data_IF_504069348169
#
_entry.id   IF_504069348169
#
_cell.length_a   1.000
_cell.length_b   1.000
_cell.length_c   1.000
_cell.angle_alpha   90.00
_cell.angle_beta   90.00
_cell.angle_gamma   90.00
#
_symmetry.space_group_name_H-M   'P 1'
#
loop_
_entity.id
_entity.type
_entity.pdbx_description
1 polymer ?
#
# COMPACT_ATOMS: atom_id res chain seq x y z
N UNK A 1 14.31 3.54 0.53
CA UNK A 1 13.60 3.56 0.05
C UNK A 1 13.19 3.62 -1.50
N UNK A 2 12.72 2.58 -2.24
CA UNK A 2 12.86 2.26 -3.23
C UNK A 2 11.09 2.04 -3.80
N UNK A 3 10.82 2.79 -5.05
CA UNK A 3 9.54 3.19 -5.46
C UNK A 3 9.47 1.63 -6.56
N UNK A 4 8.90 1.12 -6.65
CA UNK A 4 8.58 0.06 -7.89
C UNK A 4 7.19 0.67 -8.56
N UNK A 5 6.97 0.94 -10.01
CA UNK A 5 6.11 0.98 -10.70
C UNK A 5 5.18 -0.30 -11.23
N UNK A 6 4.15 0.07 -11.22
CA UNK A 6 2.95 -0.97 -11.87
C UNK A 6 2.94 -0.84 -12.83
N UNK A 7 1.82 -1.87 -13.64
CA UNK A 7 1.23 -1.37 -15.05
C UNK A 7 -0.35 -0.62 -14.89
N UNK A 8 -0.12 -0.41 -13.44
CA UNK A 8 -1.20 0.70 -12.76
C UNK A 8 -0.91 1.90 -12.70
N UNK A 9 -1.30 2.90 -13.62
CA UNK A 9 -0.31 4.08 -13.08
C UNK A 9 -1.07 4.63 -11.62
N UNK A 10 -0.34 5.28 -10.60
CA UNK A 10 -0.53 5.30 -9.57
C UNK A 10 -0.87 4.35 -8.45
N UNK A 11 -0.70 3.18 -9.00
CA UNK A 11 -0.43 2.21 -7.78
C UNK A 11 1.22 1.67 -7.80
N UNK A 12 1.96 1.84 -6.76
CA UNK A 12 2.95 1.47 -7.02
C UNK A 12 3.50 0.59 -5.67
N UNK A 13 4.72 -0.18 -5.94
CA UNK A 13 4.98 -0.68 -4.84
C UNK A 13 6.29 0.03 -3.86
N UNK A 14 5.54 -0.15 -2.18
CA UNK A 14 7.25 0.97 -2.09
C UNK A 14 7.95 -0.28 -1.08
N UNK A 15 9.09 -0.05 -1.50
CA UNK A 15 10.32 -1.80 -0.44
C UNK A 15 10.73 -0.47 0.41
N UNK A 16 10.62 -0.45 1.49
CA UNK A 16 11.58 -0.03 2.86
C UNK A 16 12.79 -0.01 3.12
N UNK A 17 13.76 0.85 3.14
CA UNK A 17 15.05 0.34 3.79
C UNK A 17 14.57 -0.38 5.44
N UNK A 18 15.24 -1.66 5.10
CA UNK A 18 14.98 -2.37 6.41
C UNK A 18 16.23 -2.79 7.51
N UNK A 19 16.62 -2.56 8.31
CA UNK A 19 17.66 -2.47 9.33
C UNK A 19 17.33 -3.63 10.12
N UNK A 20 18.37 -4.49 9.87
CA UNK A 20 18.07 -5.63 11.09
C UNK A 20 19.33 -6.17 11.83
N UNK A 21 19.09 -6.77 12.65
CA UNK A 21 20.50 -7.24 13.64
C UNK A 21 19.96 -8.22 14.48
N UNK A 22 20.69 -8.60 15.44
CA UNK A 22 20.26 -9.77 16.21
C UNK A 22 18.81 -9.72 17.10
N UNK A 23 17.97 -8.75 17.39
CA UNK A 23 17.13 -8.93 18.21
C UNK A 23 16.07 -8.61 17.42
N UNK A 24 16.34 -8.59 16.22
CA UNK A 24 15.21 -8.40 15.05
C UNK A 24 15.11 -7.40 14.15
N UNK A 25 14.34 -6.90 13.19
CA UNK A 25 14.68 -5.65 12.40
C UNK A 25 13.52 -4.27 12.72
N UNK A 26 14.12 -3.28 12.09
CA UNK A 26 13.51 -2.41 11.79
C UNK A 26 13.13 -1.35 10.61
N UNK A 27 12.22 -0.96 10.10
CA UNK A 27 11.76 -0.36 9.08
C UNK A 27 11.07 1.04 8.95
N UNK A 28 11.26 1.55 8.51
CA UNK A 28 10.25 2.89 8.99
C UNK A 28 8.57 2.67 7.96
N UNK A 29 7.55 2.41 8.35
CA UNK A 29 6.12 2.53 7.39
C UNK A 29 5.97 3.48 6.33
N UNK A 30 5.94 4.96 7.01
CA UNK A 30 5.88 5.68 6.17
C UNK A 30 6.59 7.11 6.72
N UNK A 31 7.14 8.52 6.18
CA UNK A 31 7.04 9.46 6.47
C UNK A 31 6.77 10.53 5.57
N UNK A 32 6.23 11.67 6.26
CA UNK A 32 5.55 12.64 5.32
C UNK A 32 6.56 13.55 4.21
N UNK A 33 8.06 13.54 4.36
CA UNK A 33 8.66 13.92 3.63
C UNK A 33 9.67 13.12 2.73
N UNK A 34 9.80 12.16 3.08
CA UNK A 34 10.62 10.94 1.99
C UNK A 34 9.12 10.89 0.84
N UNK A 35 7.99 10.65 1.26
CA UNK A 35 6.88 10.59 0.44
C UNK A 35 6.44 11.58 -0.15
N UNK A 36 7.20 12.84 0.30
CA UNK A 36 6.77 13.76 -0.55
C UNK A 36 7.42 14.06 -1.62
N UNK A 37 8.86 13.29 -1.20
CA UNK A 37 9.91 13.57 -2.09
C UNK A 37 9.66 12.60 -3.42
N UNK A 38 8.99 12.10 -3.56
CA UNK A 38 8.05 10.93 -4.46
C UNK A 38 7.30 11.20 -4.70
N UNK A 39 6.53 11.83 -4.91
CA UNK A 39 5.13 12.53 -4.92
C UNK A 39 4.08 11.67 -4.50
N UNK A 40 4.36 10.85 -3.31
CA UNK A 40 3.56 10.19 -2.58
C UNK A 40 2.68 10.71 -1.44
N UNK A 41 1.67 10.38 -1.03
CA UNK A 41 0.83 10.86 -0.33
C UNK A 41 1.60 11.51 1.13
N UNK A 42 1.35 12.64 1.42
CA UNK A 42 1.85 13.31 2.51
C UNK A 42 1.18 13.26 3.79
N UNK A 43 -0.16 13.07 3.74
CA UNK A 43 -1.47 13.26 4.95
C UNK A 43 -2.10 11.99 4.80
N UNK A 44 -2.43 11.26 5.56
CA UNK A 44 -3.49 9.90 6.04
C UNK A 44 -4.66 10.69 7.27
N UNK A 45 -5.75 10.77 6.73
CA UNK A 45 -6.69 10.97 7.81
C UNK A 45 -7.22 9.93 9.10
N UNK A 46 -6.90 8.88 8.01
CA UNK A 46 -7.63 7.23 9.03
C UNK A 46 -6.24 6.30 8.91
N UNK A 47 -6.14 5.39 10.12
CA UNK A 47 -5.37 4.19 9.86
C UNK A 47 -5.78 3.08 10.63
N UNK A 48 -6.23 2.13 10.21
CA UNK A 48 -6.31 0.79 10.14
C UNK A 48 -5.80 -0.48 10.60
N UNK A 49 -6.27 -0.88 11.39
CA UNK A 49 -5.33 -2.16 11.92
C UNK A 49 -6.19 -3.52 11.27
N UNK A 50 -6.15 -4.56 10.47
CA UNK A 50 -7.01 -5.34 10.71
C UNK A 50 -5.93 -7.22 11.01
N UNK A 51 -6.55 -8.25 11.13
CA UNK A 51 -6.12 -9.75 11.11
C UNK A 51 -7.12 -10.40 10.65
N UNK A 52 -6.52 -11.48 9.69
CA UNK A 52 -7.08 -12.54 9.42
C UNK A 52 -6.35 -13.81 9.52
N UNK A 53 -7.12 -14.94 9.55
CA UNK A 53 -6.33 -16.71 9.27
C UNK A 53 -6.40 -16.94 8.28
N UNK A 54 -5.37 -18.02 7.86
CA UNK A 54 -4.98 -18.26 6.68
C UNK A 54 -6.52 -18.40 5.91
N UNK A 55 -6.10 -17.93 4.61
CA UNK A 55 -7.46 -18.65 3.82
C UNK A 55 -8.32 -17.84 3.50
N UNK A 56 -8.52 -16.67 4.71
CA UNK A 56 -9.35 -15.53 4.31
C UNK A 56 -9.67 -14.60 3.57
N UNK A 57 -10.25 -14.64 2.28
CA UNK A 57 -10.90 -13.45 1.28
C UNK A 57 -11.55 -12.43 1.38
N UNK A 58 -10.96 -11.82 1.23
CA UNK A 58 -11.53 -9.96 1.71
C UNK A 58 -11.31 -10.05 0.18
N UNK A 59 -12.96 -9.74 -0.50
CA UNK A 59 -12.61 -9.33 -1.83
C UNK A 59 -13.35 -7.70 -2.53
N UNK A 60 -12.97 -7.42 -3.07
CA UNK A 60 -12.42 -6.28 -4.12
C UNK A 60 -13.64 -5.29 -3.69
N UNK A 61 -12.74 -3.97 -3.06
CA UNK A 61 -14.08 -2.96 -2.38
C UNK A 61 -12.97 -1.84 -2.76
N UNK A 62 -14.33 -0.99 -3.68
CA UNK A 62 -13.97 0.55 -3.62
C UNK A 62 -14.72 1.76 -2.92
N UNK A 63 -14.37 2.79 -2.83
CA UNK A 63 -15.72 3.73 -2.47
C UNK A 63 -15.99 4.75 -3.62
N UNK A 64 -17.40 5.16 -3.61
CA UNK A 64 -18.04 6.36 -4.77
C UNK A 64 -18.83 6.99 -3.53
N UNK A 65 -19.11 7.84 -3.58
CA UNK A 65 -18.19 9.01 -5.01
C UNK A 65 -16.77 9.38 -4.58
N UNK A 66 -16.50 9.45 -2.67
CA UNK A 66 -15.67 9.61 -2.21
C UNK A 66 -14.31 9.02 -2.46
N UNK A 67 -13.79 8.11 -3.24
CA UNK A 67 -12.53 7.36 -3.56
C UNK A 67 -11.30 7.92 -2.40
N UNK A 68 -10.68 7.08 -2.23
CA UNK A 68 -9.89 6.69 -0.97
C UNK A 68 -7.88 6.36 -1.50
N UNK A 69 -7.31 7.22 -1.18
CA UNK A 69 -5.95 6.51 -1.91
C UNK A 69 -6.13 5.53 -0.52
N UNK A 70 -4.74 4.71 -0.62
CA UNK A 70 -4.76 3.74 0.67
C UNK A 70 -3.00 3.33 0.70
N UNK A 71 -2.82 3.21 1.73
CA UNK A 71 -0.95 2.73 2.20
C UNK A 71 -1.44 1.58 2.82
N UNK A 72 -1.04 0.56 1.98
CA UNK A 72 -1.04 -0.83 2.62
C UNK A 72 -0.02 -1.47 2.75
N UNK A 73 0.42 -1.75 4.25
CA UNK A 73 1.39 -2.68 4.73
C UNK A 73 1.05 -3.79 5.40
N UNK A 74 1.91 -4.86 5.56
CA UNK A 74 1.76 -6.40 5.94
C UNK A 74 2.89 -6.01 7.16
N UNK A 75 2.18 -6.00 8.16
CA UNK A 75 2.90 -5.87 9.50
C UNK A 75 3.68 -7.47 9.98
N UNK A 76 2.94 -8.52 9.39
CA UNK A 76 3.03 -10.10 10.09
C UNK A 76 2.25 -10.81 9.28
N UNK A 77 2.97 -11.80 8.71
CA UNK A 77 2.76 -12.93 7.38
C UNK A 77 2.91 -12.26 6.13
N UNK A 78 1.46 -12.93 5.39
CA UNK A 78 1.83 -13.11 3.86
C UNK A 78 0.62 -12.84 3.25
N UNK A 79 0.40 -11.88 2.40
CA UNK A 79 -0.81 -11.40 1.86
C UNK A 79 -0.55 -11.89 0.31
N UNK A 80 -1.18 -12.30 -0.70
CA UNK A 80 -1.76 -11.73 -1.99
C UNK A 80 -2.41 -10.76 -2.31
N UNK A 81 -2.54 -9.59 -2.85
CA UNK A 81 -3.13 -8.46 -2.70
C UNK A 81 -3.33 -8.15 -4.45
N UNK A 82 -4.42 -7.83 -4.98
CA UNK A 82 -4.60 -7.69 -5.92
C UNK A 82 -5.51 -6.03 -6.23
N UNK A 83 -5.09 -5.51 -6.90
CA UNK A 83 -5.57 -4.35 -7.43
C UNK A 83 -6.09 -3.89 -9.10
N UNK A 84 -7.04 -3.54 -8.71
CA UNK A 84 -8.10 -3.33 -10.94
C UNK A 84 -8.41 -2.29 -10.86
N UNK A 85 -8.22 -1.89 -12.15
CA UNK A 85 -8.48 -0.08 -12.54
C UNK A 85 -9.94 -0.86 -12.86
N UNK A 86 -11.09 -0.07 -12.23
CA UNK A 86 -12.72 -0.24 -12.30
C UNK A 86 -12.37 1.50 -13.02
N UNK A 87 -11.88 1.87 -13.34
CA UNK A 87 -12.62 3.35 -14.01
C UNK A 87 -13.02 3.10 -15.41
N UNK A 88 -14.62 3.53 -15.88
CA UNK A 88 -15.05 3.17 -16.89
C UNK A 88 -14.03 4.32 -18.10
N UNK A 89 -13.75 3.73 -18.83
CA UNK A 89 -12.57 4.30 -20.02
C UNK A 89 -11.11 3.81 -19.86
N UNK A 90 -10.83 4.16 -18.94
CA UNK A 90 -9.40 3.89 -18.81
C UNK A 90 -8.56 2.42 -19.86
N UNK A 91 -7.54 2.83 -20.22
CA UNK A 91 -6.85 2.06 -21.12
C UNK A 91 -6.21 0.76 -20.23
N UNK A 92 -6.16 1.07 -18.67
CA UNK A 92 -6.06 0.00 -17.98
C UNK A 92 -7.39 -0.96 -17.27
N UNK A 93 -8.55 -0.79 -17.80
CA UNK A 93 -9.48 -1.48 -17.18
C UNK A 93 -9.52 -2.53 -17.44
#
# INVERSE_FOLDING_TARGET
MKIVETRLPGCVVIEPAVFGDERGYFFETWNAERFGQHSLPTQFVQSNVSTSAKGVLRSLHYQWPRPQGKLVSVLEGEVYDVAVDVRHGSPNF
#
